data_IF_397132745843
#
_entry.id   IF_397132745843
#
_cell.length_a   1.000
_cell.length_b   1.000
_cell.length_c   1.000
_cell.angle_alpha   90.00
_cell.angle_beta   90.00
_cell.angle_gamma   90.00
#
_symmetry.space_group_name_H-M   'P 1'
#
loop_
_entity.id
_entity.type
_entity.pdbx_description
1 polymer ?
#
# COMPACT_ATOMS: atom_id res chain seq x y z
N UNK A 1 -50.98 11.18 -47.34
CA UNK A 1 -49.50 12.11 -47.12
C UNK A 1 -49.17 11.31 -45.74
N UNK A 2 -48.03 10.26 -45.87
CA UNK A 2 -47.49 9.23 -45.08
C UNK A 2 -46.09 10.32 -44.54
N UNK A 3 -46.02 10.81 -43.28
CA UNK A 3 -44.60 10.89 -43.33
C UNK A 3 -43.20 9.96 -42.71
N UNK A 4 -42.54 10.07 -43.25
CA UNK A 4 -41.07 9.41 -43.52
C UNK A 4 -40.51 9.48 -42.20
N UNK A 5 -40.59 9.16 -40.49
CA UNK A 5 -39.77 9.45 -39.69
C UNK A 5 -39.26 8.66 -39.49
N UNK A 6 -37.64 9.23 -40.37
CA UNK A 6 -36.15 9.13 -40.13
C UNK A 6 -35.72 8.46 -38.80
N UNK A 7 -36.10 7.32 -38.10
CA UNK A 7 -34.79 6.91 -37.16
C UNK A 7 -33.78 6.81 -37.14
N UNK A 8 -32.69 8.36 -36.53
CA UNK A 8 -31.28 8.01 -36.25
C UNK A 8 -31.02 7.05 -35.85
N UNK A 9 -29.79 6.67 -36.24
CA UNK A 9 -29.31 5.26 -35.38
C UNK A 9 -28.80 5.89 -34.18
N UNK A 10 -29.07 4.88 -32.85
CA UNK A 10 -28.58 5.28 -31.81
C UNK A 10 -27.35 5.43 -31.66
N UNK A 11 -26.62 6.56 -31.19
CA UNK A 11 -25.04 7.06 -31.00
C UNK A 11 -24.47 6.36 -29.95
N UNK A 12 -23.81 5.58 -30.83
CA UNK A 12 -22.91 4.17 -29.58
C UNK A 12 -21.91 4.51 -29.07
N UNK A 13 -21.36 5.87 -29.52
CA UNK A 13 -19.81 6.28 -28.81
C UNK A 13 -20.71 7.08 -27.53
N UNK A 14 -21.40 7.15 -26.95
CA UNK A 14 -21.98 7.86 -25.81
C UNK A 14 -22.40 6.78 -24.25
N UNK A 15 -21.59 5.69 -24.30
CA UNK A 15 -21.52 4.61 -23.17
C UNK A 15 -20.66 4.61 -22.66
N UNK A 16 -20.10 5.88 -22.36
CA UNK A 16 -18.51 5.51 -21.21
C UNK A 16 -19.55 4.90 -20.17
N UNK A 17 -19.39 4.26 -19.84
CA UNK A 17 -19.52 3.12 -18.40
C UNK A 17 -19.25 4.44 -17.39
N UNK A 18 -19.97 5.22 -16.30
CA UNK A 18 -18.77 5.20 -15.33
C UNK A 18 -18.15 4.63 -14.14
N UNK A 19 -17.41 3.84 -14.65
CA UNK A 19 -17.07 2.99 -13.81
C UNK A 19 -15.92 3.59 -12.42
N UNK A 20 -15.25 4.37 -13.03
CA UNK A 20 -14.44 5.38 -12.65
C UNK A 20 -14.82 6.30 -11.65
N UNK A 21 -14.22 6.82 -10.58
CA UNK A 21 -14.37 8.47 -9.83
C UNK A 21 -13.28 9.25 -10.61
N UNK A 22 -12.45 8.72 -11.34
CA UNK A 22 -11.05 9.19 -11.68
C UNK A 22 -11.52 9.45 -13.38
N UNK A 23 -10.78 10.18 -14.23
CA UNK A 23 -10.68 10.47 -15.52
C UNK A 23 -9.61 9.28 -16.13
N UNK A 24 -9.84 9.32 -17.46
CA UNK A 24 -9.04 7.70 -18.16
C UNK A 24 -7.61 8.57 -18.41
N UNK A 25 -7.06 10.12 -17.70
CA UNK A 25 -6.03 9.74 -17.89
C UNK A 25 -5.11 9.49 -16.33
N UNK A 26 -5.93 10.17 -14.85
CA UNK A 26 -5.53 9.39 -13.89
C UNK A 26 -5.58 8.31 -13.38
N UNK A 27 -6.50 7.24 -14.28
CA UNK A 27 -6.41 6.15 -14.26
C UNK A 27 -5.47 5.31 -14.67
N UNK A 28 -4.73 5.79 -16.16
CA UNK A 28 -3.58 5.21 -16.49
C UNK A 28 -1.95 5.95 -15.64
N UNK A 29 -2.30 6.97 -14.77
CA UNK A 29 -1.15 7.18 -13.92
C UNK A 29 -1.23 6.45 -12.66
N UNK A 30 -2.31 5.88 -12.40
CA UNK A 30 -2.42 5.21 -11.00
C UNK A 30 -1.79 3.46 -11.59
N UNK A 31 -2.55 3.57 -12.64
CA UNK A 31 -2.13 1.84 -13.14
C UNK A 31 -0.17 2.00 -13.27
N UNK A 32 0.16 2.57 -14.37
CA UNK A 32 1.34 2.64 -14.48
C UNK A 32 2.39 2.77 -12.95
N UNK A 33 1.94 3.86 -12.31
CA UNK A 33 2.65 3.95 -11.32
C UNK A 33 3.02 2.92 -10.45
N UNK A 34 1.95 2.34 -10.37
CA UNK A 34 1.70 0.96 -9.18
C UNK A 34 2.04 -0.43 -10.07
N UNK A 35 2.27 -0.27 -11.35
CA UNK A 35 2.65 -1.50 -12.40
C UNK A 35 4.18 -1.66 -12.26
N UNK A 36 4.66 -0.26 -12.28
CA UNK A 36 6.22 -0.57 -11.94
C UNK A 36 6.40 -0.40 -10.65
N UNK A 37 6.10 -0.06 -9.68
CA UNK A 37 6.07 -0.29 -8.03
C UNK A 37 6.23 -1.83 -8.30
N UNK A 38 4.98 -2.62 -8.64
CA UNK A 38 5.16 -4.13 -8.78
C UNK A 38 6.66 -4.74 -8.98
N UNK A 39 6.73 -4.62 -10.23
CA UNK A 39 7.99 -5.21 -10.89
C UNK A 39 9.28 -4.80 -9.80
N UNK A 40 9.42 -3.60 -9.49
CA UNK A 40 10.58 -3.21 -8.69
C UNK A 40 10.54 -3.81 -7.11
N UNK A 41 8.97 -4.18 -6.51
CA UNK A 41 8.79 -4.93 -5.52
C UNK A 41 9.51 -6.07 -5.95
N UNK A 42 8.95 -7.18 -6.64
CA UNK A 42 9.44 -8.69 -7.44
C UNK A 42 11.11 -8.64 -7.26
N UNK A 43 11.58 -7.62 -7.66
CA UNK A 43 12.85 -7.66 -7.62
C UNK A 43 13.18 -7.12 -6.11
N UNK A 44 13.38 -6.63 -5.66
CA UNK A 44 13.41 -6.26 -4.41
C UNK A 44 13.27 -7.10 -3.41
N UNK A 45 11.67 -8.02 -3.66
CA UNK A 45 11.64 -9.63 -2.43
C UNK A 45 12.45 -10.35 -3.01
N UNK A 46 13.20 -10.49 -4.46
CA UNK A 46 14.46 -11.74 -4.93
C UNK A 46 15.34 -11.58 -4.11
N UNK A 47 15.52 -9.79 -4.15
CA UNK A 47 17.49 -9.50 -3.85
C UNK A 47 17.35 -9.51 -2.29
N UNK A 48 16.03 -9.16 -1.67
CA UNK A 48 16.56 -9.58 -0.33
C UNK A 48 16.10 -11.20 0.15
N UNK A 49 15.96 -11.95 -0.46
CA UNK A 49 15.77 -13.43 -0.18
C UNK A 49 17.00 -13.90 -0.86
N UNK A 50 17.83 -13.16 -1.23
CA UNK A 50 19.20 -13.37 -1.77
C UNK A 50 20.33 -13.43 -1.04
N UNK A 51 20.09 -11.82 -0.53
CA UNK A 51 21.16 -11.55 0.79
C UNK A 51 20.53 -12.16 2.34
N UNK A 52 19.95 -12.14 2.47
CA UNK A 52 19.37 -13.03 3.99
C UNK A 52 19.84 -14.12 4.33
N UNK A 53 20.42 -14.45 5.51
CA UNK A 53 20.82 -15.16 6.36
C UNK A 53 20.52 -15.40 7.08
N UNK A 54 20.18 -17.35 6.75
CA UNK A 54 19.75 -17.78 7.84
C UNK A 54 17.43 -17.79 7.77
N UNK A 55 17.36 -18.65 8.08
CA UNK A 55 15.94 -19.39 8.07
C UNK A 55 14.61 -17.83 8.39
N UNK A 56 14.96 -17.61 9.49
CA UNK A 56 14.51 -16.45 10.24
C UNK A 56 14.54 -15.12 9.19
N UNK A 57 15.72 -14.81 8.44
CA UNK A 57 15.69 -13.64 7.65
C UNK A 57 15.01 -13.76 6.67
N UNK A 58 15.26 -14.98 6.19
CA UNK A 58 14.44 -15.36 4.70
C UNK A 58 12.83 -15.38 5.14
N UNK A 59 12.71 -15.97 6.37
CA UNK A 59 10.94 -15.79 6.24
C UNK A 59 10.61 -13.96 6.55
N UNK A 60 10.96 -13.24 7.45
CA UNK A 60 10.82 -12.09 7.47
C UNK A 60 10.84 -11.04 6.23
N UNK A 61 11.64 -11.35 5.30
CA UNK A 61 11.99 -10.58 4.72
C UNK A 61 10.90 -10.99 3.19
N UNK A 62 10.93 -12.47 3.25
CA UNK A 62 9.85 -12.88 2.31
C UNK A 62 8.19 -11.82 2.95
N UNK A 63 7.86 -12.12 4.26
CA UNK A 63 6.78 -11.34 4.60
C UNK A 63 6.48 -9.83 4.40
N UNK A 64 7.94 -9.48 4.36
CA UNK A 64 7.65 -7.52 3.91
C UNK A 64 7.53 -7.72 2.53
N UNK A 65 8.59 -8.75 1.81
CA UNK A 65 8.55 -8.34 -0.20
C UNK A 65 7.09 -8.44 -0.48
N UNK A 66 6.69 -9.87 -0.18
CA UNK A 66 5.58 -10.16 -0.26
C UNK A 66 4.00 -9.74 0.00
N UNK A 67 4.00 -8.43 1.17
CA UNK A 67 2.94 -7.69 0.96
C UNK A 67 3.08 -6.72 0.35
N UNK A 68 4.41 -6.15 0.04
CA UNK A 68 4.75 -5.13 -1.13
C UNK A 68 4.25 -5.54 -2.30
N UNK A 69 4.92 -6.49 -2.98
CA UNK A 69 3.91 -7.35 -3.77
C UNK A 69 2.76 -6.58 -3.72
N UNK A 70 2.04 -7.79 -3.26
CA UNK A 70 0.81 -7.70 -2.94
C UNK A 70 -0.25 -6.09 -3.21
N UNK A 71 0.60 -5.56 -2.45
CA UNK A 71 -0.04 -3.82 -2.55
C UNK A 71 0.12 -3.31 -4.11
N UNK A 72 1.14 -3.50 -4.66
CA UNK A 72 1.42 -2.70 -5.85
C UNK A 72 0.31 -3.88 -6.91
N UNK A 73 0.22 -5.48 -6.81
CA UNK A 73 -0.39 -6.12 -7.69
C UNK A 73 -1.95 -5.19 -7.78
N UNK A 74 -2.24 -5.56 -6.11
CA UNK A 74 -3.91 -5.13 -6.03
C UNK A 74 -4.17 -3.39 -6.81
N UNK A 75 -3.46 -2.85 -6.16
CA UNK A 75 -3.80 -1.58 -6.91
C UNK A 75 -3.26 -1.20 -8.22
N UNK A 76 -2.46 -2.01 -8.81
CA UNK A 76 -2.80 -1.85 -10.23
C UNK A 76 -4.11 -3.00 -11.09
N UNK A 77 -4.37 -3.83 -10.55
CA UNK A 77 -5.86 -4.80 -10.53
C UNK A 77 -6.65 -3.87 -10.74
N UNK A 78 -6.59 -2.82 -9.36
CA UNK A 78 -7.95 -2.51 -9.11
C UNK A 78 -8.26 -0.92 -10.23
N UNK A 79 -6.75 -0.45 -10.40
CA UNK A 79 -7.15 0.36 -11.00
C UNK A 79 -7.00 0.32 -12.99
N UNK A 80 -6.79 -0.78 -13.22
CA UNK A 80 -7.09 -1.23 -14.37
C UNK A 80 -8.12 -1.92 -14.81
N UNK A 81 -9.05 -2.11 -13.56
CA UNK A 81 -10.08 -2.79 -13.91
C UNK A 81 -11.30 -2.17 -14.64
N UNK A 82 -12.04 -2.06 -15.78
CA UNK A 82 -13.08 -2.08 -16.31
C UNK A 82 -14.57 -2.37 -15.95
N UNK A 83 -14.36 -3.78 -15.28
CA UNK A 83 -15.48 -4.58 -14.76
C UNK A 83 -16.41 -4.06 -13.92
N UNK A 84 -17.06 -3.41 -13.15
CA UNK A 84 -17.56 -2.77 -11.94
C UNK A 84 -18.09 -3.49 -10.86
N UNK A 85 -17.51 -4.96 -10.91
CA UNK A 85 -18.03 -5.67 -9.86
C UNK A 85 -17.00 -6.24 -9.42
N UNK A 86 -16.07 -6.82 -10.37
CA UNK A 86 -14.57 -7.10 -10.34
C UNK A 86 -13.81 -5.80 -9.32
N UNK A 87 -13.84 -4.55 -10.01
CA UNK A 87 -12.87 -3.39 -9.65
C UNK A 87 -13.49 -2.81 -7.92
N UNK A 88 -14.93 -3.46 -7.62
CA UNK A 88 -15.19 -3.27 -6.57
C UNK A 88 -14.50 -4.26 -5.74
N UNK A 89 -14.24 -5.94 -5.85
CA UNK A 89 -13.39 -6.63 -4.82
C UNK A 89 -12.10 -5.97 -4.73
N UNK A 90 -11.35 -5.44 -6.35
CA UNK A 90 -10.23 -5.24 -6.15
C UNK A 90 -9.75 -3.81 -5.17
N UNK A 91 -10.77 -2.81 -5.45
CA UNK A 91 -10.30 -2.18 -4.26
C UNK A 91 -10.35 -2.36 -3.04
N UNK A 92 -11.20 -3.38 -2.53
CA UNK A 92 -11.47 -4.26 -1.36
C UNK A 92 -10.13 -4.59 -0.69
N UNK A 93 -9.56 -5.65 -1.87
CA UNK A 93 -8.08 -5.65 -1.49
C UNK A 93 -7.04 -5.11 -1.89
N UNK A 94 -7.34 -3.53 -2.62
CA UNK A 94 -6.04 -2.80 -2.63
C UNK A 94 -6.00 -2.15 -1.42
N UNK A 95 -7.05 -1.47 -0.44
CA UNK A 95 -7.28 -1.22 0.61
C UNK A 95 -6.78 -2.05 1.75
N UNK A 96 -6.97 -2.75 1.65
CA UNK A 96 -6.71 -4.39 2.77
C UNK A 96 -5.70 -4.34 2.57
N UNK A 97 -4.43 -4.58 1.50
CA UNK A 97 -3.04 -4.56 1.80
C UNK A 97 -2.23 -3.96 2.19
N UNK A 98 -2.75 -2.74 2.43
CA UNK A 98 -2.23 -1.29 3.04
C UNK A 98 -2.27 -2.08 4.30
N UNK A 99 -3.00 -2.86 5.56
CA UNK A 99 -3.04 -3.35 6.31
C UNK A 99 -1.97 -4.14 6.61
N UNK A 100 -1.86 -5.15 5.69
CA UNK A 100 -0.89 -6.04 5.94
C UNK A 100 1.09 -5.67 5.02
N UNK A 101 0.41 -4.46 4.29
CA UNK A 101 2.17 -3.93 4.24
C UNK A 101 2.58 -3.12 5.05
N UNK A 102 1.89 -2.63 6.60
CA UNK A 102 2.22 -1.67 7.57
C UNK A 102 3.19 -3.07 8.39
N UNK A 103 2.11 -4.12 8.42
CA UNK A 103 2.46 -5.41 9.48
C UNK A 103 3.89 -6.13 8.94
N UNK A 104 4.03 -6.10 7.64
CA UNK A 104 5.02 -6.96 6.65
C UNK A 104 6.28 -5.45 6.94
N UNK A 105 5.98 -4.67 6.61
CA UNK A 105 7.17 -3.31 7.28
C UNK A 105 7.87 -3.82 8.66
N UNK A 106 6.91 -3.97 9.32
CA UNK A 106 7.66 -4.29 10.60
C UNK A 106 8.19 -5.45 11.33
N UNK A 107 7.91 -6.62 10.35
CA UNK A 107 8.24 -8.04 10.58
C UNK A 107 9.78 -8.00 10.71
N UNK A 108 11.10 -7.38 9.89
CA UNK A 108 11.89 -7.28 9.72
C UNK A 108 12.45 -6.93 10.99
N UNK A 109 12.08 -5.78 11.50
CA UNK A 109 12.71 -5.20 12.49
C UNK A 109 12.69 -5.36 13.35
N UNK A 110 11.20 -6.09 13.93
CA UNK A 110 10.95 -6.84 15.20
C UNK A 110 11.41 -8.27 15.33
N UNK A 111 11.74 -8.86 14.13
CA UNK A 111 12.50 -10.09 14.36
C UNK A 111 13.87 -10.49 14.04
N UNK A 112 14.54 -9.33 13.43
CA UNK A 112 15.99 -9.25 13.15
C UNK A 112 16.80 -8.30 14.27
N UNK A 113 16.26 -7.00 14.49
CA UNK A 113 16.47 -6.15 15.20
C UNK A 113 16.30 -6.44 16.44
N UNK A 114 14.82 -6.47 16.97
CA UNK A 114 14.95 -6.77 18.51
C UNK A 114 14.48 -7.85 18.64
N UNK A 115 15.66 -8.68 18.51
CA UNK A 115 15.40 -10.60 19.16
C UNK A 115 15.33 -10.52 20.58
N UNK A 116 14.29 -9.50 21.51
CA UNK A 116 13.96 -9.87 22.19
C UNK A 116 12.31 -9.38 22.78
N UNK A 117 11.64 -9.55 24.23
CA UNK A 117 10.33 -8.96 24.54
C UNK A 117 9.99 -8.50 23.84
N UNK A 118 10.37 -6.74 23.21
CA UNK A 118 9.90 -5.65 22.55
C UNK A 118 9.46 -5.98 21.28
N UNK A 119 10.09 -6.48 20.51
CA UNK A 119 10.28 -7.32 19.32
C UNK A 119 8.60 -7.78 19.12
N UNK A 120 9.08 -9.03 20.12
CA UNK A 120 7.94 -10.11 20.40
C UNK A 120 6.22 -9.40 20.61
N UNK A 121 6.52 -8.58 21.51
CA UNK A 121 5.15 -7.93 21.52
C UNK A 121 5.32 -7.22 20.51
N UNK A 122 5.48 -5.91 19.68
CA UNK A 122 5.76 -5.38 18.72
C UNK A 122 5.16 -6.01 17.47
N UNK A 123 5.50 -7.16 17.51
CA UNK A 123 5.42 -8.17 16.44
C UNK A 123 3.56 -8.63 16.27
N UNK A 124 3.32 -9.42 17.30
CA UNK A 124 2.04 -9.57 18.07
C UNK A 124 1.02 -8.63 17.92
N UNK A 125 1.42 -7.57 18.32
CA UNK A 125 0.43 -6.05 18.15
C UNK A 125 0.06 -5.77 17.00
N UNK A 126 1.45 -5.50 16.06
CA UNK A 126 0.75 -4.91 15.00
C UNK A 126 -0.08 -5.70 13.93
N UNK A 127 0.75 -7.23 13.90
CA UNK A 127 -0.43 -7.74 13.37
C UNK A 127 -1.65 -8.08 13.47
N UNK A 128 -2.16 -8.26 14.98
CA UNK A 128 -3.35 -8.13 15.72
C UNK A 128 -4.40 -6.95 15.13
N UNK A 129 -3.35 -6.03 15.34
CA UNK A 129 -4.27 -4.56 14.79
C UNK A 129 -4.29 -5.01 12.95
N UNK A 130 -3.40 -5.11 12.04
CA UNK A 130 -3.78 -5.50 10.87
C UNK A 130 -4.68 -6.50 10.37
N UNK A 131 -4.91 -7.38 10.94
CA UNK A 131 -5.98 -8.47 11.21
C UNK A 131 -6.87 -7.97 11.65
N UNK A 132 -7.62 -7.18 12.54
CA UNK A 132 -8.52 -6.23 13.37
C UNK A 132 -8.66 -5.35 12.06
N UNK A 133 -8.18 -4.49 11.74
CA UNK A 133 -7.95 -3.66 10.39
C UNK A 133 -8.68 -4.48 9.04
N UNK A 134 -8.32 -5.62 8.48
CA UNK A 134 -9.05 -6.06 7.32
C UNK A 134 -10.12 -6.56 7.57
N UNK A 135 -10.45 -7.38 8.85
CA UNK A 135 -11.53 -7.74 9.22
C UNK A 135 -12.46 -6.90 9.28
N UNK A 136 -12.16 -5.25 9.68
CA UNK A 136 -13.38 -4.18 10.06
C UNK A 136 -13.07 -3.47 8.37
N UNK A 137 -12.29 -3.65 7.94
CA UNK A 137 -12.78 -3.30 6.24
C UNK A 137 -13.74 -4.11 5.82
N UNK A 138 -13.50 -5.42 5.78
CA UNK A 138 -14.11 -6.35 4.90
C UNK A 138 -15.70 -6.25 5.53
N UNK A 139 -16.30 -6.22 6.80
CA UNK A 139 -17.55 -5.97 7.48
C UNK A 139 -17.82 -4.48 6.58
N UNK A 140 -16.95 -3.27 7.08
CA UNK A 140 -17.74 -2.02 6.85
C UNK A 140 -17.53 -1.26 5.37
N UNK A 141 -16.82 -2.40 4.68
CA UNK A 141 -16.31 -1.76 3.43
C UNK A 141 -15.81 -0.09 3.27
N UNK A 142 -16.55 0.53 1.98
CA UNK A 142 -15.89 2.01 2.16
C UNK A 142 -16.86 2.85 2.48
N UNK A 143 -17.52 2.53 3.59
CA UNK A 143 -18.25 3.59 4.74
C UNK A 143 -17.26 4.31 5.14
N UNK A 144 -16.53 3.47 5.96
CA UNK A 144 -16.01 4.77 6.93
C UNK A 144 -14.36 4.55 6.46
N UNK A 145 -13.90 5.49 4.93
CA UNK A 145 -12.41 5.33 4.96
C UNK A 145 -11.52 6.62 5.41
N UNK A 146 -12.81 7.66 6.05
CA UNK A 146 -11.49 8.95 7.33
C UNK A 146 -10.74 7.37 8.21
N UNK A 147 -11.88 6.65 9.09
CA UNK A 147 -11.64 5.65 9.89
C UNK A 147 -10.19 5.00 9.78
N UNK A 148 -10.22 3.82 8.01
CA UNK A 148 -9.26 3.28 7.71
C UNK A 148 -8.15 4.25 7.72
N UNK A 149 -7.97 4.87 7.09
CA UNK A 149 -6.86 5.88 6.91
C UNK A 149 -6.50 6.53 8.30
N UNK A 150 -7.24 6.78 9.16
CA UNK A 150 -6.87 7.30 10.60
C UNK A 150 -6.14 5.64 10.94
N UNK A 151 -6.33 4.43 11.02
CA UNK A 151 -5.96 3.38 11.56
C UNK A 151 -4.29 2.94 10.82
N UNK A 152 -4.40 3.54 9.73
CA UNK A 152 -3.15 3.25 8.61
C UNK A 152 -2.19 4.31 9.24
N UNK A 153 -2.21 5.04 9.81
CA UNK A 153 -1.51 6.09 10.18
C UNK A 153 -0.83 5.81 11.92
N UNK A 154 -1.89 5.80 12.73
CA UNK A 154 -1.85 5.13 13.70
C UNK A 154 -0.52 3.59 13.98
N UNK A 155 -1.17 3.02 12.97
CA UNK A 155 -0.39 1.72 13.11
C UNK A 155 1.08 2.11 12.43
N UNK A 156 1.18 2.74 11.06
CA UNK A 156 2.61 3.26 10.89
C UNK A 156 3.63 3.82 11.99
N UNK A 157 2.63 4.72 12.74
CA UNK A 157 3.64 5.34 13.84
C UNK A 157 3.66 4.62 15.14
N UNK A 158 3.22 3.48 15.23
CA UNK A 158 3.61 3.01 16.80
C UNK A 158 5.11 2.59 16.81
N UNK A 159 5.81 2.46 15.47
CA UNK A 159 7.45 2.79 16.02
C UNK A 159 7.83 3.15 16.55
N UNK A 160 7.38 4.65 17.06
CA UNK A 160 7.66 5.70 18.05
C UNK A 160 7.76 5.14 19.26
N UNK A 161 7.09 4.45 19.52
CA UNK A 161 6.90 3.37 20.73
C UNK A 161 8.04 2.57 21.12
N UNK A 162 8.91 1.99 20.23
CA UNK A 162 9.71 1.31 20.25
C UNK A 162 11.12 2.03 19.48
N UNK A 163 11.00 3.43 19.35
CA UNK A 163 12.14 4.09 19.03
C UNK A 163 13.59 3.80 19.87
N UNK A 164 13.73 4.05 20.74
CA UNK A 164 14.84 3.79 21.75
C UNK A 164 15.78 2.42 21.60
N UNK A 165 14.54 1.47 21.74
CA UNK A 165 15.12 -0.24 21.39
C UNK A 165 15.84 -0.06 19.80
N UNK A 166 15.18 0.24 19.23
CA UNK A 166 15.28 0.59 17.60
C UNK A 166 16.82 1.10 17.31
N UNK A 167 16.77 2.12 18.18
CA UNK A 167 18.25 2.93 17.94
C UNK A 167 19.48 2.55 18.45
N UNK A 168 18.85 1.44 19.38
CA UNK A 168 20.23 0.80 19.80
C UNK A 168 20.63 -0.07 18.95
N UNK A 169 19.73 -0.45 18.38
CA UNK A 169 19.75 -2.04 17.39
C UNK A 169 20.09 -1.94 15.79
N UNK A 170 19.70 -0.84 15.66
CA UNK A 170 19.69 -0.43 13.67
C UNK A 170 20.43 1.35 13.61
N UNK A 171 21.72 0.87 12.79
CA UNK A 171 22.07 2.25 12.29
C UNK A 171 21.59 3.36 11.91
N UNK A 172 21.72 4.49 12.52
CA UNK A 172 21.34 5.70 12.40
C UNK A 172 20.63 6.17 11.00
N UNK A 173 21.16 5.84 10.16
CA UNK A 173 21.04 5.69 8.49
C UNK A 173 19.72 5.09 8.66
N UNK A 174 19.30 3.94 8.86
CA UNK A 174 18.38 2.90 8.68
C UNK A 174 17.26 3.19 9.34
N UNK A 175 17.30 4.14 10.69
CA UNK A 175 16.04 5.15 11.03
C UNK A 175 16.30 6.39 10.76
N UNK A 176 16.76 7.13 10.03
CA UNK A 176 16.53 7.93 9.07
C UNK A 176 15.47 7.56 7.67
N UNK A 177 16.04 6.48 7.09
CA UNK A 177 15.15 6.09 5.95
C UNK A 177 13.78 5.38 6.51
N UNK A 178 13.58 4.73 7.56
CA UNK A 178 12.52 4.77 8.41
C UNK A 178 11.31 5.56 8.92
N UNK A 179 12.18 6.92 9.39
CA UNK A 179 11.21 7.87 9.55
C UNK A 179 11.31 8.89 8.29
N UNK A 180 11.69 9.02 7.80
CA UNK A 180 11.43 9.74 5.96
C UNK A 180 10.37 8.55 5.33
N UNK A 181 10.43 7.37 5.21
CA UNK A 181 9.43 7.24 4.89
C UNK A 181 7.92 6.74 5.39
N UNK A 182 7.68 7.03 6.73
CA UNK A 182 6.64 7.47 7.65
C UNK A 182 6.44 8.53 7.33
N UNK A 183 6.95 9.92 7.12
CA UNK A 183 6.97 11.16 6.46
C UNK A 183 6.01 11.41 5.12
N UNK A 184 6.65 10.43 4.17
CA UNK A 184 6.15 10.19 2.60
C UNK A 184 4.84 9.67 2.97
N UNK A 185 4.20 8.57 3.71
CA UNK A 185 3.00 8.22 3.87
C UNK A 185 2.41 9.09 4.46
N UNK A 186 2.65 9.74 5.46
CA UNK A 186 1.54 11.14 6.23
C UNK A 186 1.02 12.06 5.42
N UNK A 187 2.76 12.88 4.77
CA UNK A 187 2.21 13.93 3.83
C UNK A 187 1.48 13.44 2.31
N UNK A 188 1.65 11.82 2.05
CA UNK A 188 0.67 11.64 1.03
C UNK A 188 -0.42 11.09 1.61
N UNK A 189 -0.72 10.60 2.61
CA UNK A 189 -2.46 10.43 2.93
C UNK A 189 -3.44 11.88 3.28
N UNK A 190 -2.03 13.16 3.14
CA UNK A 190 -3.30 14.22 2.95
C UNK A 190 -3.53 14.86 1.55
N UNK A 191 -2.78 13.91 0.39
CA UNK A 191 -2.82 14.08 -1.01
C UNK A 191 -4.65 12.91 -1.24
N UNK A 192 -4.50 11.66 -0.51
CA UNK A 192 -5.27 10.98 -0.27
C UNK A 192 -6.89 11.49 0.39
N UNK A 193 -6.55 12.50 0.99
CA UNK A 193 -7.96 12.75 1.64
C UNK A 193 -8.65 13.77 1.31
N UNK A 194 -7.61 14.90 0.03
CA UNK A 194 -7.83 15.62 -1.00
C UNK A 194 -8.47 15.04 -2.11
N UNK A 195 -9.41 14.26 -2.25
CA UNK A 195 -10.51 13.57 -3.22
C UNK A 195 -11.30 14.67 -4.12
N UNK A 196 -11.38 15.85 -3.83
CA UNK A 196 -12.08 17.14 -4.87
C UNK A 196 -10.97 17.45 -5.85
N UNK A 197 -9.55 17.43 -5.86
CA UNK A 197 -8.92 17.92 -6.70
C UNK A 197 -8.06 17.07 -7.63
N UNK A 198 -7.97 17.70 -8.42
CA UNK A 198 -7.65 16.42 -9.81
C UNK A 198 -6.06 16.11 -9.55
N UNK A 199 -5.93 14.80 -9.92
CA UNK A 199 -4.12 14.24 -9.45
C UNK A 199 -3.80 13.79 -8.44
N UNK A 200 -4.73 14.31 -7.42
CA UNK A 200 -4.42 13.84 -6.30
C UNK A 200 -3.96 12.66 -5.81
N UNK A 201 -4.72 11.70 -6.46
CA UNK A 201 -4.37 10.20 -5.97
C UNK A 201 -3.13 9.80 -6.77
N UNK A 202 -3.10 10.32 -8.02
CA UNK A 202 -1.70 10.18 -8.59
C UNK A 202 -0.71 10.31 -7.55
N UNK A 203 -0.76 11.64 -7.32
CA UNK A 203 0.36 12.16 -6.47
C UNK A 203 0.81 11.00 -5.20
N UNK A 204 -0.47 10.85 -4.42
CA UNK A 204 -0.52 9.95 -2.75
C UNK A 204 0.22 8.70 -3.74
N UNK A 205 -0.28 7.96 -4.87
CA UNK A 205 0.80 6.93 -5.40
C UNK A 205 2.74 7.26 -5.35
N UNK A 206 2.88 8.25 -6.05
CA UNK A 206 4.01 8.55 -5.94
C UNK A 206 4.66 8.52 -4.35
N UNK A 207 3.83 8.83 -3.08
CA UNK A 207 4.41 9.54 -2.09
C UNK A 207 4.37 7.84 -1.49
N UNK A 208 3.37 7.11 -1.52
CA UNK A 208 3.57 5.54 -1.39
C UNK A 208 4.65 4.93 -2.17
N UNK A 209 5.16 4.86 -2.90
CA UNK A 209 6.14 4.76 -3.41
C UNK A 209 7.47 4.86 -3.08
N UNK A 210 7.38 6.62 -3.12
CA UNK A 210 9.30 6.93 -2.13
C UNK A 210 8.62 6.53 -0.56
N UNK A 211 7.91 6.09 -0.03
CA UNK A 211 7.81 5.94 1.45
C UNK A 211 8.02 4.25 1.76
N UNK A 212 7.84 3.36 0.65
CA UNK A 212 7.93 2.20 0.20
C UNK A 212 9.52 2.01 0.05
N UNK A 213 10.04 2.69 -0.83
CA UNK A 213 11.75 2.78 -0.76
C UNK A 213 12.68 3.22 0.16
N UNK A 214 11.88 3.61 0.81
CA UNK A 214 13.24 4.15 2.00
C UNK A 214 12.68 2.98 2.91
N UNK A 215 11.86 2.48 3.24
CA UNK A 215 11.37 1.56 4.04
C UNK A 215 12.17 -0.06 3.28
N UNK A 216 12.47 -0.19 2.16
CA UNK A 216 12.70 -0.85 1.49
C UNK A 216 14.56 -1.04 1.66
N UNK A 217 14.91 0.29 1.13
CA UNK A 217 16.79 0.70 1.80
C UNK A 217 16.78 0.16 3.34
N UNK A 218 16.26 0.71 4.11
CA UNK A 218 16.23 1.25 5.35
C UNK A 218 16.55 -0.75 5.89
N UNK A 219 15.73 -1.28 5.16
CA UNK A 219 15.64 -3.05 5.86
C UNK A 219 16.64 -3.98 4.64
N UNK A 220 16.72 -3.37 3.43
CA UNK A 220 17.79 -4.00 2.58
C UNK A 220 19.59 -3.58 3.10
N UNK A 221 19.96 -2.25 3.28
CA UNK A 221 21.14 -1.73 3.93
C UNK A 221 21.39 -2.36 5.27
N UNK A 222 20.45 -1.97 5.94
CA UNK A 222 20.80 -1.98 7.92
C UNK A 222 20.13 -3.10 8.63
N UNK A 223 19.21 -3.75 8.56
CA UNK A 223 18.64 -4.87 8.85
C UNK A 223 19.32 -6.56 8.18
N UNK A 224 19.39 -6.41 7.21
CA UNK A 224 19.63 -7.61 6.53
C UNK A 224 21.55 -7.78 5.77
#
# INVERSE_FOLDING_TARGET
MHANSQISPPNLTAQHSKTSQYSNREEFLNVISHAIGFVVALVGLITMIYRAEGALAVVSVTVYGASLVLMFLSSTLYHGSRNPGLRQQLKLLDHSAIYLLIAGTYTPFMLLSLDNWVGTAGIITIWALAVAGLLFKWFVREKFARVSLALYLIMGWLVIVMIYPLYQSVPIGGLWLLFSGGICFSVGAAFYAAKKIPYTHAIWHLFVIAGCACHFLSIYLYVI
#
